data_IF_756809076714
#
_entry.id   IF_756809076714
#
_cell.length_a   1.000
_cell.length_b   1.000
_cell.length_c   1.000
_cell.angle_alpha   90.00
_cell.angle_beta   90.00
_cell.angle_gamma   90.00
#
_symmetry.space_group_name_H-M   'P 1'
#
loop_
_entity.id
_entity.type
_entity.pdbx_description
1 polymer ?
#
# COMPACT_ATOMS: atom_id res chain seq x y z
N UNK A 1 -0.58 12.89 -7.90
CA UNK A 1 -0.98 13.13 -9.58
C UNK A 1 -2.36 12.62 -10.18
N UNK A 2 -3.05 13.94 -11.04
CA UNK A 2 -3.98 13.57 -12.00
C UNK A 2 -3.79 13.06 -13.49
N UNK A 3 -4.10 12.86 -13.89
CA UNK A 3 -3.89 12.33 -15.73
C UNK A 3 -3.59 13.81 -16.61
N UNK A 4 -3.44 15.27 -15.57
CA UNK A 4 -3.24 16.68 -16.11
C UNK A 4 -1.79 17.23 -15.39
N UNK A 5 -1.08 16.44 -15.14
CA UNK A 5 -0.22 16.88 -14.21
C UNK A 5 -0.47 17.49 -13.17
N UNK A 6 -1.83 17.60 -12.52
CA UNK A 6 -2.15 18.61 -11.06
C UNK A 6 -1.85 17.48 -10.09
N UNK A 7 -1.04 18.32 -8.76
CA UNK A 7 -0.75 17.54 -7.88
C UNK A 7 -1.69 18.24 -6.48
N UNK A 8 -2.04 17.25 -5.16
CA UNK A 8 -2.81 18.35 -4.68
C UNK A 8 -2.15 17.29 -3.34
N UNK A 9 -1.80 18.28 -2.05
CA UNK A 9 -1.48 17.92 -1.03
C UNK A 9 -3.09 17.99 0.21
N UNK A 10 -3.17 17.16 0.43
CA UNK A 10 -4.63 16.98 1.90
C UNK A 10 -4.03 16.94 2.89
N UNK A 11 -3.52 18.67 3.86
CA UNK A 11 -3.46 18.18 5.07
C UNK A 11 -4.90 18.37 6.32
N UNK A 12 -6.16 18.34 5.73
CA UNK A 12 -7.31 18.06 6.68
C UNK A 12 -6.95 17.00 7.78
N UNK A 13 -7.53 16.88 8.82
CA UNK A 13 -7.85 16.31 10.58
C UNK A 13 -8.58 14.89 9.62
N UNK A 14 -8.40 14.04 10.03
CA UNK A 14 -9.39 13.13 9.65
C UNK A 14 -10.31 12.85 10.24
N UNK A 15 -11.64 12.44 10.27
CA UNK A 15 -12.65 12.21 11.12
C UNK A 15 -11.82 10.80 12.34
N UNK A 16 -11.12 10.15 11.80
CA UNK A 16 -10.35 9.23 12.42
C UNK A 16 -8.75 9.29 12.07
N UNK A 17 -7.86 9.36 12.94
CA UNK A 17 -6.57 8.87 12.71
C UNK A 17 -6.05 7.43 12.93
N UNK A 18 -5.19 6.79 12.94
CA UNK A 18 -4.48 5.91 12.92
C UNK A 18 -3.07 5.72 13.00
N UNK A 19 -2.47 5.07 13.10
CA UNK A 19 -0.61 4.27 13.04
C UNK A 19 -1.30 2.89 12.37
N UNK A 20 -2.22 2.59 12.32
CA UNK A 20 -2.46 1.41 11.33
C UNK A 20 -3.33 1.14 10.25
N UNK A 21 -2.76 1.26 8.86
CA UNK A 21 -4.06 1.01 7.90
C UNK A 21 -4.85 0.04 8.22
N UNK A 22 -4.74 -1.03 8.46
CA UNK A 22 -6.14 -1.80 8.74
C UNK A 22 -7.23 -1.15 9.09
N UNK A 23 -7.00 -1.28 10.20
CA UNK A 23 -7.89 0.13 11.51
C UNK A 23 -8.68 1.15 10.05
N UNK A 24 -7.75 1.98 9.62
CA UNK A 24 -8.22 2.64 8.26
C UNK A 24 -9.09 2.20 7.55
N UNK A 25 -8.73 1.21 6.82
CA UNK A 25 -9.62 0.39 5.94
C UNK A 25 -11.07 -0.45 6.51
N UNK A 26 -11.10 -0.55 7.87
CA UNK A 26 -11.97 -1.23 8.58
C UNK A 26 -13.23 -0.30 8.61
N UNK A 27 -12.53 1.20 9.12
CA UNK A 27 -13.75 2.39 9.28
C UNK A 27 -13.95 2.70 7.69
N UNK A 28 -13.52 2.41 7.05
CA UNK A 28 -13.95 2.98 5.58
C UNK A 28 -14.96 1.43 5.33
N UNK A 29 -14.69 0.69 5.24
CA UNK A 29 -15.79 -0.43 5.09
C UNK A 29 -17.13 -0.27 6.10
N UNK A 30 -17.07 0.50 7.39
CA UNK A 30 -17.89 0.71 8.00
C UNK A 30 -18.80 2.12 7.94
N UNK A 31 -18.39 2.13 6.58
CA UNK A 31 -18.62 3.75 6.02
C UNK A 31 -18.58 5.40 6.71
N UNK A 32 -17.24 5.41 7.59
CA UNK A 32 -16.95 6.14 8.41
C UNK A 32 -16.50 7.19 7.14
N UNK A 33 -15.50 6.91 6.38
CA UNK A 33 -15.44 7.93 5.08
C UNK A 33 -14.72 7.39 3.92
N UNK A 34 -13.98 8.49 3.33
CA UNK A 34 -12.55 8.23 2.41
C UNK A 34 -11.33 8.36 3.06
N UNK A 35 -10.91 6.71 2.63
CA UNK A 35 -9.19 6.61 3.44
C UNK A 35 -8.07 6.80 1.87
N UNK A 36 -6.76 6.92 2.12
CA UNK A 36 -6.12 6.22 1.13
C UNK A 36 -5.18 5.17 1.68
N UNK A 37 -5.45 4.15 1.19
CA UNK A 37 -4.42 3.04 1.52
C UNK A 37 -3.86 2.22 0.30
N UNK A 38 -3.19 0.73 0.33
CA UNK A 38 -2.32 0.42 -0.75
C UNK A 38 -3.74 -0.56 -1.21
N UNK A 39 -3.27 -0.19 -2.96
CA UNK A 39 -4.68 -1.59 -3.29
C UNK A 39 -4.51 -2.75 -2.86
N UNK A 40 -3.20 -3.32 -3.01
CA UNK A 40 -3.35 -4.71 -2.39
C UNK A 40 -3.80 -5.19 -1.06
N UNK A 41 -4.15 -4.56 -0.10
CA UNK A 41 -5.16 -4.51 1.16
C UNK A 41 -6.66 -4.25 0.76
N UNK A 42 -6.92 -3.85 -0.42
CA UNK A 42 -8.29 -3.72 -0.74
C UNK A 42 -8.87 -3.98 -1.66
N UNK A 43 -8.06 -4.94 -2.41
CA UNK A 43 -8.25 -5.68 -3.60
C UNK A 43 -9.53 -6.11 -3.44
N UNK A 44 -9.72 -7.21 -2.43
CA UNK A 44 -10.93 -8.04 -2.11
C UNK A 44 -12.02 -7.46 -1.68
N UNK A 45 -12.08 -6.03 -0.72
CA UNK A 45 -12.96 -5.83 -0.20
C UNK A 45 -13.47 -5.07 -1.52
N UNK A 46 -13.10 -4.48 -2.88
CA UNK A 46 -13.37 -3.79 -3.73
C UNK A 46 -14.18 -4.78 -4.44
N UNK A 47 -13.61 -6.05 -4.72
CA UNK A 47 -14.29 -7.21 -5.42
C UNK A 47 -15.27 -7.60 -4.78
N UNK A 48 -15.75 -7.71 -3.65
CA UNK A 48 -17.09 -8.00 -2.94
C UNK A 48 -17.70 -7.03 -2.49
N UNK A 49 -17.36 -5.32 -3.22
CA UNK A 49 -18.36 -4.52 -3.46
C UNK A 49 -18.46 -3.99 -1.76
N UNK A 50 -17.43 -4.03 -0.94
CA UNK A 50 -17.46 -3.63 0.47
C UNK A 50 -17.09 -2.27 0.37
N UNK A 51 -15.73 -2.39 -0.55
CA UNK A 51 -15.21 -1.15 -1.00
C UNK A 51 -15.63 -0.57 -1.79
N UNK A 52 -15.16 0.89 -2.40
CA UNK A 52 -15.24 1.09 -3.85
C UNK A 52 -14.18 2.35 -3.97
N UNK A 53 -13.80 2.24 -5.62
CA UNK A 53 -12.44 3.23 -5.08
C UNK A 53 -13.32 4.71 -5.75
N UNK A 54 -12.91 5.87 -5.61
CA UNK A 54 -12.97 7.03 -5.51
C UNK A 54 -11.84 7.57 -6.12
N UNK A 55 -12.54 8.51 -7.27
CA UNK A 55 -11.11 9.33 -8.03
C UNK A 55 -10.10 8.57 -8.23
N UNK A 56 -10.72 7.78 -9.66
CA UNK A 56 -9.56 7.27 -10.27
C UNK A 56 -8.89 7.81 -11.15
N UNK A 57 -9.17 9.08 -11.46
CA UNK A 57 -8.31 9.60 -12.00
C UNK A 57 -7.12 10.46 -11.29
N UNK A 58 -7.30 10.00 -10.28
CA UNK A 58 -6.10 10.51 -9.45
C UNK A 58 -5.43 10.01 -8.50
N UNK A 59 -3.82 9.57 -8.87
CA UNK A 59 -2.81 8.50 -8.19
C UNK A 59 -2.05 9.47 -6.98
N UNK A 60 -1.67 8.43 -6.00
CA UNK A 60 -0.93 9.18 -4.66
C UNK A 60 0.42 8.72 -5.78
N UNK A 61 1.81 8.64 -4.77
CA UNK A 61 2.92 8.39 -5.28
C UNK A 61 2.79 7.08 -5.23
N UNK A 62 3.37 6.23 -6.03
CA UNK A 62 3.77 4.77 -5.78
C UNK A 62 4.93 4.28 -5.09
N UNK A 63 4.87 3.78 -3.86
CA UNK A 63 5.71 3.43 -3.13
C UNK A 63 6.06 2.04 -3.50
N UNK A 64 8.02 1.95 -3.44
CA UNK A 64 8.74 0.79 -3.86
C UNK A 64 8.86 -0.04 -2.61
N UNK A 65 9.03 -1.17 -2.55
CA UNK A 65 9.15 -2.34 -1.67
C UNK A 65 10.73 -3.07 -1.47
N UNK A 66 11.62 -2.48 -0.53
CA UNK A 66 13.04 -3.33 -0.95
C UNK A 66 13.19 -4.54 0.07
N UNK A 67 13.76 -5.17 -0.15
CA UNK A 67 14.36 -6.18 0.35
C UNK A 67 16.00 -5.92 1.15
N UNK A 68 16.37 -5.69 2.30
CA UNK A 68 17.45 -5.05 2.51
C UNK A 68 17.68 -6.35 3.55
N UNK A 69 19.57 -6.37 2.83
CA UNK A 69 20.11 -7.44 3.31
C UNK A 69 21.56 -6.97 3.63
N UNK A 70 22.21 -7.38 4.87
CA UNK A 70 23.78 -6.94 4.61
C UNK A 70 24.62 -7.59 3.82
N UNK A 71 25.42 -7.54 3.14
CA UNK A 71 26.14 -7.54 2.04
C UNK A 71 27.74 -7.62 3.20
N UNK A 72 28.00 -9.31 3.00
CA UNK A 72 28.58 -9.94 3.89
C UNK A 72 29.82 -10.90 3.02
N UNK A 73 30.99 -10.61 2.85
CA UNK A 73 31.77 -11.89 2.42
C UNK A 73 31.01 -13.23 1.80
N UNK A 74 30.27 -13.27 3.18
CA UNK A 74 30.09 -14.92 3.19
C UNK A 74 28.09 -14.89 4.02
N UNK A 75 27.27 -14.48 2.90
CA UNK A 75 26.02 -14.73 3.16
C UNK A 75 25.98 -16.35 3.51
N UNK A 76 25.42 -16.69 4.42
CA UNK A 76 24.94 -18.05 4.53
C UNK A 76 24.06 -18.69 3.83
N UNK A 77 24.09 -19.74 3.22
CA UNK A 77 23.35 -20.62 2.26
C UNK A 77 21.57 -20.26 2.57
N UNK A 78 21.20 -20.33 3.55
CA UNK A 78 19.50 -20.10 4.13
C UNK A 78 19.73 -18.89 3.78
N UNK A 79 20.24 -17.90 4.27
CA UNK A 79 19.49 -16.27 3.53
C UNK A 79 19.38 -16.47 2.08
N UNK A 80 21.10 -16.26 1.89
CA UNK A 80 20.65 -16.68 0.06
C UNK A 80 19.53 -17.16 -0.66
N UNK A 81 19.21 -18.46 -0.40
CA UNK A 81 18.22 -19.06 -0.63
C UNK A 81 16.77 -18.28 -0.71
N UNK A 82 16.97 -17.50 0.84
CA UNK A 82 15.54 -16.82 1.02
C UNK A 82 15.38 -15.65 0.08
N UNK A 83 16.60 -15.33 -0.04
CA UNK A 83 16.73 -13.66 -0.89
C UNK A 83 16.29 -14.30 -2.25
N UNK A 84 16.72 -15.49 -2.80
CA UNK A 84 16.56 -15.87 -4.37
C UNK A 84 15.18 -16.33 -4.35
N UNK A 85 14.46 -16.88 -3.40
CA UNK A 85 13.08 -17.52 -3.16
C UNK A 85 11.99 -16.16 -3.35
N UNK A 86 12.47 -14.71 -2.50
CA UNK A 86 11.59 -13.88 -2.58
C UNK A 86 11.64 -12.94 -3.80
N UNK A 87 12.97 -12.69 -4.55
CA UNK A 87 13.39 -12.14 -5.43
C UNK A 87 12.12 -13.09 -6.78
N UNK A 88 12.61 -13.78 -7.03
CA UNK A 88 11.63 -14.88 -7.68
C UNK A 88 10.21 -15.10 -7.63
N UNK A 89 9.56 -15.07 -6.60
CA UNK A 89 7.85 -14.66 -6.22
C UNK A 89 7.69 -13.67 -6.72
N UNK A 90 8.53 -12.48 -6.37
CA UNK A 90 7.86 -11.17 -6.26
C UNK A 90 8.44 -10.48 -7.89
N UNK A 91 8.85 -11.27 -8.55
CA UNK A 91 9.67 -10.72 -10.61
C UNK A 91 8.71 -10.75 -10.92
#
# INVERSE_FOLDING_TARGET
MNNHGETVVNKAKGRLEASDLNVVRHACSAGLGIGLVPDVMVTHHVAEGNLVRVLPEWAANPRDIFVLYNHKDHIPEKTRLLIDFIRDYFA
#
